data_IF_140770757290
#
_entry.id   IF_140770757290
#
_cell.length_a   1.000
_cell.length_b   1.000
_cell.length_c   1.000
_cell.angle_alpha   90.00
_cell.angle_beta   90.00
_cell.angle_gamma   90.00
#
_symmetry.space_group_name_H-M   'P 1'
#
loop_
_entity.id
_entity.type
_entity.pdbx_description
1 polymer ?
#
# COMPACT_ATOMS: atom_id res chain seq x y z
N UNK A 1 28.79 47.29 17.78
CA UNK A 1 29.36 45.70 17.71
C UNK A 1 28.30 44.84 17.57
N UNK A 2 27.51 44.45 16.76
CA UNK A 2 26.71 43.49 16.10
C UNK A 2 27.14 42.11 15.78
N UNK A 3 27.54 40.99 16.02
CA UNK A 3 27.71 39.83 16.19
C UNK A 3 26.83 39.51 15.45
N UNK A 4 26.90 39.43 13.75
CA UNK A 4 26.17 38.26 12.96
C UNK A 4 26.14 37.01 13.13
N UNK A 5 25.05 36.56 13.17
CA UNK A 5 24.53 34.82 14.05
C UNK A 5 24.24 34.24 12.67
N UNK A 6 25.05 33.60 12.36
CA UNK A 6 24.91 32.38 11.17
C UNK A 6 23.71 31.42 11.36
N UNK A 7 22.83 31.52 11.03
CA UNK A 7 21.93 30.37 11.13
C UNK A 7 21.96 29.24 9.89
N UNK A 8 22.80 28.26 10.56
CA UNK A 8 23.27 27.02 8.98
C UNK A 8 21.69 26.31 9.36
N UNK A 9 20.89 26.18 8.34
CA UNK A 9 20.12 25.27 8.01
C UNK A 9 20.85 23.92 7.89
N UNK A 10 20.30 22.79 8.46
CA UNK A 10 20.46 21.84 8.63
C UNK A 10 19.65 20.93 7.53
N UNK A 11 19.67 21.20 6.09
CA UNK A 11 18.79 20.10 5.48
C UNK A 11 18.88 18.79 5.75
N UNK A 12 18.20 18.67 6.16
CA UNK A 12 17.68 16.89 6.78
C UNK A 12 17.31 16.64 4.99
N UNK A 13 18.34 15.92 4.68
CA UNK A 13 18.34 15.09 3.22
C UNK A 13 17.55 13.78 3.91
N UNK A 14 16.02 13.87 3.33
CA UNK A 14 14.79 12.58 3.21
C UNK A 14 15.52 12.06 2.16
N UNK A 15 16.49 11.36 2.34
CA UNK A 15 16.28 10.04 1.20
C UNK A 15 14.90 9.50 1.14
N UNK A 16 14.61 9.85 0.25
CA UNK A 16 13.11 8.76 -0.64
C UNK A 16 14.44 8.00 -1.68
N UNK A 17 14.20 6.92 -0.39
CA UNK A 17 14.25 5.24 -1.60
C UNK A 17 12.90 5.06 -1.92
N UNK A 18 13.29 5.65 -3.47
CA UNK A 18 12.16 4.54 -4.06
C UNK A 18 12.21 3.22 -3.51
N UNK A 19 10.83 2.76 -3.40
CA UNK A 19 10.91 1.64 -3.33
C UNK A 19 10.96 0.51 -4.22
N UNK A 20 12.04 -0.69 -4.22
CA UNK A 20 12.53 -0.89 -5.11
C UNK A 20 10.95 -1.99 -5.49
N UNK A 21 11.59 -1.91 -7.09
CA UNK A 21 10.81 -3.07 -7.70
C UNK A 21 10.55 -4.44 -7.34
N UNK A 22 9.29 -4.90 -7.38
CA UNK A 22 9.06 -6.21 -6.72
C UNK A 22 10.02 -7.48 -8.08
N UNK A 23 10.42 -8.26 -7.56
CA UNK A 23 11.10 -9.55 -7.78
C UNK A 23 9.47 -10.52 -8.71
N UNK A 24 10.14 -11.50 -9.45
CA UNK A 24 9.19 -12.18 -9.74
C UNK A 24 8.64 -12.65 -8.69
N UNK A 25 8.63 -13.17 -7.78
CA UNK A 25 8.58 -14.08 -6.64
C UNK A 25 7.45 -12.74 -5.51
N UNK A 26 7.49 -11.77 -5.36
CA UNK A 26 6.95 -10.86 -4.64
C UNK A 26 5.56 -10.57 -5.79
N UNK A 27 5.85 -10.30 -7.27
CA UNK A 27 4.68 -10.29 -7.48
C UNK A 27 3.47 -11.15 -7.68
N UNK A 28 4.15 -12.76 -7.77
CA UNK A 28 3.60 -13.86 -7.76
C UNK A 28 2.72 -13.82 -6.54
N UNK A 29 3.65 -13.55 -5.23
CA UNK A 29 2.62 -13.61 -3.98
C UNK A 29 1.76 -12.10 -3.77
N UNK A 30 2.04 -11.37 -4.46
CA UNK A 30 0.73 -10.15 -4.60
C UNK A 30 -0.48 -10.89 -5.34
N UNK A 31 -0.31 -11.17 -6.72
CA UNK A 31 -1.31 -11.77 -7.48
C UNK A 31 -1.92 -12.99 -6.26
N UNK A 32 -1.39 -14.00 -5.73
CA UNK A 32 -2.02 -14.84 -5.22
C UNK A 32 -2.93 -14.01 -3.53
N UNK A 33 -2.46 -13.12 -2.68
CA UNK A 33 -3.05 -11.96 -2.13
C UNK A 33 -4.40 -12.22 -2.82
N UNK A 34 -4.20 -11.34 -3.56
CA UNK A 34 -5.07 -10.58 -4.60
C UNK A 34 -6.42 -11.20 -4.91
N UNK A 35 -5.82 -12.66 -5.21
CA UNK A 35 -6.68 -13.76 -6.08
C UNK A 35 -7.16 -14.15 -4.99
N UNK A 36 -6.93 -14.32 -3.57
CA UNK A 36 -7.40 -14.62 -2.10
C UNK A 36 -8.77 -13.96 -1.75
N UNK A 37 -8.60 -12.52 -1.77
CA UNK A 37 -9.57 -11.80 -1.34
C UNK A 37 -10.37 -11.16 -1.97
N UNK A 38 -10.42 -11.59 -3.32
CA UNK A 38 -11.26 -11.48 -4.45
C UNK A 38 -12.16 -12.40 -4.61
N UNK A 39 -11.99 -13.67 -4.00
CA UNK A 39 -12.53 -14.94 -3.76
C UNK A 39 -13.37 -15.14 -2.62
N UNK A 40 -12.75 -14.47 -1.54
CA UNK A 40 -13.21 -14.33 -0.11
C UNK A 40 -14.62 -13.89 0.24
N UNK A 41 -15.58 -14.85 0.73
CA UNK A 41 -16.78 -14.91 0.42
C UNK A 41 -17.14 -13.21 1.05
N UNK A 42 -16.50 -13.23 1.73
CA UNK A 42 -16.80 -11.47 2.24
C UNK A 42 -16.43 -10.15 1.31
N UNK A 43 -15.88 -10.47 0.21
CA UNK A 43 -15.23 -9.59 -0.71
C UNK A 43 -15.85 -9.93 -2.07
N UNK A 44 -16.02 -11.06 -2.07
CA UNK A 44 -16.81 -11.60 -3.76
C UNK A 44 -17.34 -10.90 -4.73
N UNK A 45 -18.63 -10.56 -3.60
CA UNK A 45 -19.56 -9.20 -4.66
C UNK A 45 -18.75 -8.31 -4.59
N UNK A 46 -17.89 -7.83 -4.61
CA UNK A 46 -16.90 -6.63 -4.73
C UNK A 46 -15.49 -6.50 -5.61
N UNK A 47 -15.40 -8.11 -5.97
CA UNK A 47 -14.42 -8.40 -7.04
C UNK A 47 -14.58 -7.65 -8.36
N UNK A 48 -13.46 -7.26 -8.44
CA UNK A 48 -13.20 -6.56 -10.29
C UNK A 48 -12.16 -7.72 -10.86
N UNK A 49 -12.94 -8.70 -11.71
CA UNK A 49 -11.94 -10.14 -11.97
C UNK A 49 -11.54 -10.93 -11.11
N UNK A 50 -10.59 -11.05 -11.37
CA UNK A 50 -10.09 -12.38 -10.23
C UNK A 50 -8.87 -11.87 -9.03
N UNK A 51 -8.35 -10.53 -9.70
CA UNK A 51 -7.12 -9.76 -8.81
C UNK A 51 -7.06 -8.14 -8.23
N UNK A 52 -8.65 -8.08 -8.16
CA UNK A 52 -8.83 -6.60 -7.68
C UNK A 52 -10.56 -6.66 -6.50
N UNK A 53 -10.11 -5.93 -5.80
CA UNK A 53 -11.58 -6.02 -4.96
C UNK A 53 -11.92 -4.30 -4.30
N UNK A 54 -12.99 -4.12 -5.45
CA UNK A 54 -13.47 -2.38 -4.67
C UNK A 54 -14.84 -3.15 -3.62
N UNK A 55 -14.77 -2.51 -2.91
CA UNK A 55 -15.37 -2.68 -1.73
C UNK A 55 -15.80 -1.59 -1.07
N UNK A 56 -17.19 -0.71 -0.74
CA UNK A 56 -17.44 0.37 -0.49
C UNK A 56 -17.23 0.31 1.09
N UNK A 57 -16.28 1.21 1.77
CA UNK A 57 -15.82 1.53 3.58
C UNK A 57 -17.07 0.72 4.56
N UNK A 58 -18.64 0.77 4.21
CA UNK A 58 -19.81 0.18 4.88
C UNK A 58 -19.75 -1.46 4.91
N UNK A 59 -18.75 -2.20 3.45
CA UNK A 59 -18.66 -3.55 3.93
C UNK A 59 -17.97 -3.89 4.93
N UNK A 60 -17.85 -3.69 5.99
CA UNK A 60 -17.06 -4.04 7.21
C UNK A 60 -16.71 -5.36 7.08
N UNK A 61 -17.15 -6.50 6.68
CA UNK A 61 -16.37 -8.06 6.38
C UNK A 61 -14.95 -7.74 5.20
N UNK A 62 -15.70 -7.01 4.69
CA UNK A 62 -14.77 -6.93 3.03
C UNK A 62 -13.12 -6.35 3.69
N UNK A 63 -14.04 -5.21 4.63
CA UNK A 63 -12.96 -4.38 4.46
C UNK A 63 -11.86 -4.59 5.61
N UNK A 64 -12.29 -5.63 6.45
CA UNK A 64 -11.27 -6.51 7.53
C UNK A 64 -10.36 -7.11 6.81
N UNK A 65 -11.11 -7.78 5.21
CA UNK A 65 -10.02 -8.55 4.68
C UNK A 65 -9.01 -7.62 3.93
N UNK A 66 -8.98 -6.48 3.29
CA UNK A 66 -8.78 -5.29 2.53
C UNK A 66 -7.65 -5.13 3.49
N UNK A 67 -7.77 -4.72 5.35
CA UNK A 67 -6.81 -4.57 5.83
C UNK A 67 -5.83 -5.69 5.89
N UNK A 68 -6.06 -6.93 5.75
CA UNK A 68 -4.98 -8.53 5.68
C UNK A 68 -4.53 -7.97 4.41
N UNK A 69 -5.18 -7.85 3.47
CA UNK A 69 -4.35 -7.78 1.87
C UNK A 69 -3.19 -6.82 2.33
N UNK A 70 -3.37 -5.36 2.87
CA UNK A 70 -2.40 -4.08 3.32
C UNK A 70 -1.33 -4.52 3.92
N UNK A 71 -1.86 -5.85 4.91
CA UNK A 71 -0.46 -6.13 6.27
C UNK A 71 0.31 -7.33 5.69
N UNK A 72 -0.18 -8.22 4.34
CA UNK A 72 0.45 -9.21 3.72
C UNK A 72 1.09 -8.88 2.12
N UNK A 73 0.59 -7.82 1.76
CA UNK A 73 1.33 -6.92 0.38
C UNK A 73 3.10 -7.00 0.64
N UNK A 74 3.95 -7.09 -0.41
CA UNK A 74 5.28 -7.11 -0.42
C UNK A 74 5.38 -5.53 -0.42
N UNK A 75 6.40 -5.45 0.22
CA UNK A 75 6.84 -3.83 0.27
C UNK A 75 7.86 -3.44 -0.69
N UNK A 76 6.68 -3.56 -2.17
CA UNK A 76 7.77 -3.39 -3.37
C UNK A 76 6.98 -2.51 -4.38
N UNK A 77 7.66 -2.18 -5.51
CA UNK A 77 6.80 -1.16 -6.55
C UNK A 77 6.46 -2.56 -7.70
N UNK A 78 5.10 -1.83 -8.10
CA UNK A 78 5.02 -2.38 -9.95
C UNK A 78 4.61 -1.28 -10.56
N UNK A 79 5.95 -1.29 -11.73
CA UNK A 79 5.09 0.07 -12.53
C UNK A 79 5.62 1.13 -11.86
N UNK A 80 6.25 0.93 -9.96
CA UNK A 80 6.31 2.60 -10.08
C UNK A 80 5.38 2.64 -8.52
N UNK A 81 4.70 1.67 -8.68
CA UNK A 81 3.38 1.91 -7.72
C UNK A 81 3.62 0.89 -6.40
N UNK A 82 3.90 1.07 -4.97
CA UNK A 82 3.97 0.51 -4.37
C UNK A 82 2.12 0.30 -3.64
N UNK A 83 1.78 -1.08 -4.58
CA UNK A 83 0.25 -1.72 -3.67
C UNK A 83 -0.10 -1.42 -2.27
N UNK A 84 0.86 -2.12 -1.50
CA UNK A 84 0.61 -2.20 -0.05
C UNK A 84 0.60 -0.80 0.37
N UNK A 85 1.30 -0.02 0.50
CA UNK A 85 0.94 1.38 0.60
C UNK A 85 -0.29 1.76 0.18
N UNK A 86 -0.64 1.65 -1.21
CA UNK A 86 -2.19 2.51 -1.62
C UNK A 86 -2.99 1.60 -0.76
N UNK A 87 -2.69 0.30 -0.45
CA UNK A 87 -4.06 -0.24 0.29
C UNK A 87 -3.80 -0.13 1.81
N UNK A 88 -3.28 0.34 2.41
CA UNK A 88 -3.02 0.93 3.89
C UNK A 88 -3.37 2.05 3.79
N UNK A 89 -3.11 3.04 2.82
CA UNK A 89 -3.62 4.49 2.80
C UNK A 89 -5.10 4.74 2.83
N UNK A 90 -5.66 3.55 1.93
CA UNK A 90 -7.18 3.79 1.83
C UNK A 90 -7.63 3.04 2.72
N UNK A 91 -7.76 2.51 3.69
CA UNK A 91 -7.72 1.94 5.21
C UNK A 91 -7.68 3.18 6.03
N UNK A 92 -6.90 3.90 5.97
CA UNK A 92 -7.03 5.00 7.14
C UNK A 92 -7.60 5.68 6.41
N UNK A 93 -8.66 6.23 7.33
CA UNK A 93 -10.15 7.20 7.19
C UNK A 93 -9.90 8.35 7.90
N UNK A 94 -9.32 9.30 7.14
CA UNK A 94 -9.67 10.70 7.90
C UNK A 94 -11.34 11.08 8.29
#
# INVERSE_FOLDING_TARGET
>A
MLRSILLALALSQVNVVDAAECTDAEWQTSQSIWSWAATTSACAQYAVGTSFVSAPCSALPCVAVMEQVGEELPDCTVSGVNNKIEVQNAMTRD
#
